data_IF_496843816703
#
_entry.id   IF_496843816703
#
_cell.length_a   1.000
_cell.length_b   1.000
_cell.length_c   1.000
_cell.angle_alpha   90.00
_cell.angle_beta   90.00
_cell.angle_gamma   90.00
#
_symmetry.space_group_name_H-M   'P 1'
#
loop_
_entity.id
_entity.type
_entity.pdbx_description
1 polymer ?
#
# COMPACT_ATOMS: atom_id res chain seq x y z
N UNK A 1 8.33 3.84 -18.70
CA UNK A 1 8.71 3.24 -17.86
C UNK A 1 8.41 2.14 -17.12
N UNK A 2 9.08 0.66 -17.11
CA UNK A 2 7.67 -0.13 -17.25
C UNK A 2 7.76 -0.85 -15.13
N UNK A 3 6.63 -0.35 -14.06
CA UNK A 3 7.56 -0.31 -12.98
C UNK A 3 7.67 -2.12 -12.14
N UNK A 4 7.12 -2.59 -13.34
CA UNK A 4 6.87 -4.26 -12.73
C UNK A 4 8.42 -5.04 -13.40
N UNK A 5 8.82 -4.12 -14.05
CA UNK A 5 10.34 -4.91 -14.41
C UNK A 5 11.26 -4.09 -13.47
N UNK A 6 11.07 -3.29 -12.94
CA UNK A 6 12.06 -2.26 -12.13
C UNK A 6 11.87 -3.36 -10.85
N UNK A 7 10.92 -3.37 -10.24
CA UNK A 7 10.38 -3.54 -8.76
C UNK A 7 10.85 -5.47 -8.73
N UNK A 8 10.74 -6.04 -10.05
CA UNK A 8 10.86 -7.61 -10.72
C UNK A 8 12.29 -7.65 -10.60
N UNK A 9 13.10 -6.79 -10.32
CA UNK A 9 14.65 -6.83 -10.61
C UNK A 9 15.06 -6.51 -9.56
N UNK A 10 14.58 -5.55 -8.64
CA UNK A 10 15.30 -4.95 -7.44
C UNK A 10 15.02 -5.28 -6.30
N UNK A 11 13.89 -6.25 -5.97
CA UNK A 11 13.36 -6.34 -4.69
C UNK A 11 14.03 -8.05 -4.60
N UNK A 12 14.44 -7.93 -2.82
CA UNK A 12 14.91 -9.13 -2.62
C UNK A 12 14.17 -9.60 -1.33
N UNK A 13 14.18 -11.00 -0.71
CA UNK A 13 13.24 -12.08 -0.31
C UNK A 13 12.77 -11.23 1.23
N UNK A 14 13.53 -10.72 1.64
CA UNK A 14 13.86 -9.98 3.38
C UNK A 14 13.03 -8.71 3.24
N UNK A 15 13.20 -7.89 2.63
CA UNK A 15 12.61 -6.79 2.24
C UNK A 15 11.26 -7.01 2.41
N UNK A 16 9.98 -5.29 2.58
CA UNK A 16 8.85 -4.89 3.11
C UNK A 16 8.63 -4.24 1.62
N UNK A 17 7.36 -4.01 1.28
CA UNK A 17 6.71 -4.09 0.17
C UNK A 17 5.22 -3.08 0.74
N UNK A 18 5.63 -1.90 0.53
CA UNK A 18 4.36 -0.81 0.88
C UNK A 18 3.52 -0.40 -0.18
N UNK A 19 2.28 -0.93 -0.49
CA UNK A 19 1.40 -0.76 -1.32
C UNK A 19 0.37 0.49 -1.37
N UNK A 20 -0.37 1.37 -2.04
CA UNK A 20 -0.71 2.43 -1.67
C UNK A 20 -1.46 2.37 -2.38
N UNK A 21 -3.29 2.26 -2.21
CA UNK A 21 -4.14 2.09 -3.51
C UNK A 21 -5.23 2.57 -2.54
N UNK A 22 -5.85 3.70 -2.87
CA UNK A 22 -7.46 4.17 -1.89
C UNK A 22 -8.59 2.95 -2.44
N UNK A 23 -8.51 2.42 -3.64
CA UNK A 23 -9.89 1.48 -4.40
C UNK A 23 -9.37 0.01 -4.07
N UNK A 24 -8.01 -0.25 -3.89
CA UNK A 24 -7.40 -1.56 -3.63
C UNK A 24 -7.58 -2.17 -5.08
N UNK A 25 -8.37 -1.68 -6.42
CA UNK A 25 -8.38 -2.14 -7.21
C UNK A 25 -7.52 -1.88 -8.72
N UNK A 26 -5.99 -0.99 -7.61
CA UNK A 26 -4.98 -0.26 -9.19
C UNK A 26 -4.22 -1.65 -9.83
N UNK A 27 -4.61 -1.53 -11.21
CA UNK A 27 -4.35 -2.92 -11.79
C UNK A 27 -2.45 -2.94 -12.13
N UNK A 28 -1.76 -2.14 -11.85
CA UNK A 28 -0.40 -1.69 -11.89
C UNK A 28 0.12 -2.11 -10.95
N UNK A 29 -0.70 -1.36 -9.55
CA UNK A 29 -0.53 -1.75 -7.83
C UNK A 29 -0.59 -3.40 -7.64
N UNK A 30 -1.53 -3.92 -8.16
CA UNK A 30 -1.88 -5.38 -7.96
C UNK A 30 -0.83 -6.58 -8.76
N UNK A 31 -0.43 -5.76 -9.33
CA UNK A 31 0.83 -6.43 -10.23
C UNK A 31 1.60 -6.30 -9.70
N UNK A 32 2.50 -5.47 -9.36
CA UNK A 32 3.33 -5.37 -7.69
C UNK A 32 3.55 -5.89 -6.97
N UNK A 33 2.13 -6.27 -6.20
CA UNK A 33 1.74 -6.94 -5.41
C UNK A 33 2.38 -8.56 -4.86
N UNK A 34 1.28 -9.06 -6.53
CA UNK A 34 2.04 -10.02 -7.01
C UNK A 34 3.38 -10.40 -6.81
N UNK A 35 4.30 -9.90 -7.95
CA UNK A 35 5.49 -9.79 -7.58
C UNK A 35 6.13 -9.64 -6.71
N UNK A 36 6.05 -9.03 -5.63
CA UNK A 36 6.64 -8.96 -4.45
C UNK A 36 6.14 -10.05 -3.50
N UNK A 37 5.02 -10.73 -3.22
CA UNK A 37 4.61 -11.98 -3.20
C UNK A 37 5.45 -13.36 -3.79
N UNK A 38 5.33 -13.06 -5.20
CA UNK A 38 6.46 -14.53 -5.85
C UNK A 38 7.73 -14.30 -5.48
N UNK A 39 8.35 -13.24 -4.90
CA UNK A 39 9.80 -13.16 -4.33
C UNK A 39 10.26 -13.23 -3.06
N UNK A 40 8.37 -13.61 -2.52
CA UNK A 40 8.93 -14.01 -0.77
C UNK A 40 9.14 -12.72 -0.12
N UNK A 41 8.61 -11.28 -0.73
CA UNK A 41 8.65 -10.17 0.18
C UNK A 41 8.08 -9.85 0.85
N UNK A 42 7.78 -9.06 2.32
CA UNK A 42 6.59 -8.98 2.73
C UNK A 42 5.65 -8.04 2.35
N UNK A 43 4.61 -7.94 2.54
CA UNK A 43 3.44 -7.12 1.56
C UNK A 43 2.51 -6.31 2.60
N UNK A 44 2.42 -5.10 2.63
CA UNK A 44 1.71 -4.10 3.62
C UNK A 44 1.08 -3.39 2.61
N UNK A 45 -0.87 -3.75 2.50
CA UNK A 45 -1.27 -2.44 1.73
C UNK A 45 -1.79 -1.53 2.58
N UNK A 46 -1.81 0.03 1.97
CA UNK A 46 -3.00 0.94 2.64
C UNK A 46 -3.64 1.48 1.71
N UNK A 47 -4.85 0.95 2.18
CA UNK A 47 -6.43 0.72 1.28
C UNK A 47 -7.13 1.06 1.98
N UNK A 48 -8.47 1.70 1.62
CA UNK A 48 -9.69 2.02 2.11
C UNK A 48 -10.78 0.89 3.29
N UNK A 49 -11.42 0.93 3.58
CA UNK A 49 -11.82 -0.12 4.61
C UNK A 49 -13.14 -0.48 3.61
N UNK A 50 -12.89 -2.58 4.02
CA UNK A 50 -13.52 -3.06 2.68
C UNK A 50 -12.90 -4.32 2.16
N UNK A 51 -13.67 -5.29 1.62
CA UNK A 51 -12.99 -6.39 1.08
C UNK A 51 -12.33 -6.17 -0.67
N UNK A 52 -11.52 -5.84 -0.68
CA UNK A 52 -10.54 -4.96 -2.08
C UNK A 52 -9.53 -6.29 -2.10
N UNK A 53 -8.80 -5.94 -3.50
CA UNK A 53 -8.04 -7.11 -3.92
C UNK A 53 -7.09 -6.86 -3.71
N UNK A 54 -6.31 -5.35 -3.68
CA UNK A 54 -4.96 -5.46 -2.57
C UNK A 54 -5.00 -5.90 -1.17
N UNK A 55 -6.10 -5.66 -0.39
CA UNK A 55 -6.02 -6.30 0.55
C UNK A 55 -6.05 -7.77 0.96
N UNK A 56 -6.58 -8.40 0.30
CA UNK A 56 -6.62 -10.18 -0.10
C UNK A 56 -5.45 -10.65 -0.43
N UNK A 57 -4.60 -10.06 -1.51
CA UNK A 57 -2.95 -10.14 -1.84
C UNK A 57 -2.07 -10.00 -0.72
N UNK A 58 -2.41 -8.84 0.43
CA UNK A 58 -1.23 -8.74 1.33
C UNK A 58 -1.17 -9.26 2.16
N UNK A 59 0.02 -9.47 2.88
CA UNK A 59 0.13 -10.17 4.30
C UNK A 59 -0.68 -9.11 5.54
N UNK A 60 -0.54 -8.10 5.22
CA UNK A 60 -0.80 -6.80 6.19
C UNK A 60 -1.78 -5.85 5.26
N UNK A 61 -2.25 -5.04 6.09
CA UNK A 61 -3.78 -3.81 5.50
C UNK A 61 -3.76 -3.23 6.82
N UNK A 62 -3.23 -1.83 6.79
CA UNK A 62 -3.56 -0.62 7.31
C UNK A 62 -5.11 0.08 6.40
N UNK A 63 -5.91 -0.41 7.16
CA UNK A 63 -7.12 0.38 6.28
C UNK A 63 -7.44 1.41 6.83
N UNK A 64 -8.33 2.65 5.94
CA UNK A 64 -8.36 4.32 5.94
C UNK A 64 -9.82 4.18 5.81
N UNK A 65 -10.23 5.62 6.83
CA UNK A 65 -11.82 5.82 5.91
C UNK A 65 -11.60 6.86 4.28
N UNK A 66 -12.55 6.55 3.76
CA UNK A 66 -12.65 7.14 2.24
C UNK A 66 -13.94 7.22 2.07
N UNK A 67 -14.94 8.50 2.47
CA UNK A 67 -15.70 8.61 1.74
C UNK A 67 -16.42 8.28 -0.01
N UNK A 68 -15.45 8.41 -0.74
CA UNK A 68 -14.68 7.69 -2.24
C UNK A 68 -13.77 7.08 -2.34
N UNK A 69 -13.73 6.12 -3.10
CA UNK A 69 -12.73 5.61 -3.64
C UNK A 69 -12.43 5.54 -5.30
N UNK A 70 -13.41 6.49 -6.07
CA UNK A 70 -13.28 6.78 -7.40
C UNK A 70 -12.61 8.03 -7.08
N UNK A 71 -11.37 8.35 -7.58
CA UNK A 71 -10.66 9.66 -7.63
C UNK A 71 -11.04 9.99 -8.82
N UNK A 72 -12.02 10.74 -9.46
CA UNK A 72 -12.02 11.23 -10.54
C UNK A 72 -11.68 12.78 -10.39
N UNK A 73 -12.02 12.97 -9.13
CA UNK A 73 -11.50 14.29 -8.96
C UNK A 73 -10.36 15.17 -8.38
N UNK A 74 -9.36 14.22 -8.28
CA UNK A 74 -8.10 14.69 -8.01
C UNK A 74 -8.25 14.33 -6.06
N UNK A 75 -9.39 14.83 -5.21
CA UNK A 75 -9.87 14.44 -4.30
C UNK A 75 -9.18 14.54 -2.79
N UNK A 76 -8.66 15.75 -2.25
CA UNK A 76 -7.65 15.23 -0.75
C UNK A 76 -8.31 14.90 -0.36
N UNK A 77 -9.73 14.91 0.27
CA UNK A 77 -10.74 14.37 0.76
C UNK A 77 -10.80 13.27 1.18
N UNK A 78 -11.06 12.46 0.06
CA UNK A 78 -10.80 10.87 -0.30
C UNK A 78 -9.57 10.49 0.30
N UNK A 79 -8.49 11.11 0.34
CA UNK A 79 -7.30 10.99 0.97
C UNK A 79 -6.72 11.16 1.82
N UNK A 80 -7.33 11.44 3.04
CA UNK A 80 -7.35 11.94 4.56
C UNK A 80 -6.65 10.86 5.14
N UNK A 81 -7.66 10.08 4.93
CA UNK A 81 -7.31 8.87 5.50
C UNK A 81 -6.04 7.93 5.56
N UNK A 82 -5.87 7.96 4.11
CA UNK A 82 -4.38 7.73 3.47
C UNK A 82 -3.03 8.35 4.09
N UNK A 83 -3.19 9.76 4.33
CA UNK A 83 -2.29 10.44 4.95
C UNK A 83 -2.66 10.10 6.02
N UNK A 84 -3.59 10.37 7.08
CA UNK A 84 -3.39 10.11 8.68
C UNK A 84 -2.50 8.62 8.97
N UNK A 85 -2.64 7.45 8.19
CA UNK A 85 -2.40 6.38 8.86
C UNK A 85 -0.75 6.21 8.37
N UNK A 86 -0.67 6.97 7.24
CA UNK A 86 1.14 7.48 6.93
C UNK A 86 1.56 8.06 8.20
N UNK A 87 1.08 8.77 8.47
CA UNK A 87 1.37 9.84 9.58
C UNK A 87 1.84 9.20 11.11
N UNK A 88 0.39 8.30 10.89
CA UNK A 88 0.85 7.27 12.35
C UNK A 88 2.04 6.38 12.21
N UNK A 89 2.36 5.94 11.53
CA UNK A 89 3.28 4.65 11.04
C UNK A 89 4.45 5.15 11.38
N UNK A 90 4.71 6.88 10.37
CA UNK A 90 6.35 7.55 10.38
C UNK A 90 6.59 7.72 11.88
N UNK A 91 5.44 8.20 12.75
CA UNK A 91 5.12 8.62 13.73
C UNK A 91 5.90 7.29 14.76
N UNK A 92 5.28 6.54 14.40
CA UNK A 92 5.40 5.15 15.33
C UNK A 92 7.25 5.06 15.07
N UNK A 93 7.37 4.90 13.90
CA UNK A 93 8.96 4.66 13.72
C UNK A 93 9.61 5.50 14.42
N UNK A 94 9.63 6.91 14.35
CA UNK A 94 10.28 7.66 14.51
C UNK A 94 10.28 7.53 16.74
N UNK A 95 8.89 7.07 17.29
CA UNK A 95 9.64 7.20 18.70
C UNK A 95 10.00 5.56 18.64
N UNK A 96 9.91 5.05 17.96
CA UNK A 96 10.86 3.37 18.10
C UNK A 96 12.06 3.71 17.97
N UNK A 97 12.80 4.19 17.02
CA UNK A 97 13.81 4.68 16.77
C UNK A 97 14.44 5.28 17.85
N UNK A 98 13.95 6.29 18.85
CA UNK A 98 14.63 7.71 19.77
C UNK A 98 14.33 6.44 21.11
N UNK A 99 14.10 4.79 21.45
CA UNK A 99 14.02 4.28 22.42
C UNK A 99 15.52 3.60 22.07
#
# INVERSE_FOLDING_TARGET
>A
YNLSTIVGNTLEKDEMVILISLSGKTSKILEIANIAKMKGCKTLAITSFGTNELAKISDYTFACVSDETETKFNDSSSRIGIFLVIEMLVNTIKEYIKK
#
